data_IF_814105100449
#
_entry.id   IF_814105100449
#
_cell.length_a   1.000
_cell.length_b   1.000
_cell.length_c   1.000
_cell.angle_alpha   90.00
_cell.angle_beta   90.00
_cell.angle_gamma   90.00
#
_symmetry.space_group_name_H-M   'P 1'
#
loop_
_entity.id
_entity.type
_entity.pdbx_description
1 polymer ?
#
# COMPACT_ATOMS: atom_id res chain seq x y z
N UNK A 1 8.18 4.32 -19.15
CA UNK A 1 9.50 3.32 -19.17
C UNK A 1 10.43 4.66 -20.16
N UNK A 2 12.07 3.86 -19.83
CA UNK A 2 12.41 4.53 -20.04
C UNK A 2 13.30 4.29 -21.66
N UNK A 3 12.36 4.01 -22.56
CA UNK A 3 12.69 3.57 -23.76
C UNK A 3 11.29 4.06 -24.82
N UNK A 4 10.06 4.41 -23.59
CA UNK A 4 8.60 4.11 -24.59
C UNK A 4 8.54 4.91 -25.97
N UNK A 5 9.43 6.10 -25.82
CA UNK A 5 8.88 7.25 -27.31
C UNK A 5 10.23 6.64 -28.19
N UNK A 6 11.07 6.03 -27.73
CA UNK A 6 11.90 4.98 -28.95
C UNK A 6 11.66 3.90 -29.58
N UNK A 7 10.53 3.55 -28.96
CA UNK A 7 9.63 1.73 -29.54
C UNK A 7 8.60 2.79 -30.50
N UNK A 8 8.08 3.11 -29.97
CA UNK A 8 7.08 3.84 -30.52
C UNK A 8 7.88 4.97 -32.16
N UNK A 9 9.10 4.87 -32.03
CA UNK A 9 9.36 5.94 -33.23
C UNK A 9 8.89 7.55 -33.00
N UNK A 10 9.03 7.94 -32.17
CA UNK A 10 8.61 9.07 -31.47
C UNK A 10 10.03 9.96 -31.12
N UNK A 11 10.64 11.38 -32.23
CA UNK A 11 12.00 11.58 -31.89
C UNK A 11 11.62 12.72 -30.75
N UNK A 12 12.53 11.97 -30.03
CA UNK A 12 12.91 13.18 -28.97
C UNK A 12 13.71 14.59 -29.64
N UNK A 13 12.92 15.40 -29.54
CA UNK A 13 13.72 17.10 -30.13
C UNK A 13 14.26 17.97 -29.04
N UNK A 14 14.39 17.66 -27.78
CA UNK A 14 14.80 18.37 -26.64
C UNK A 14 15.10 17.69 -25.49
N UNK A 15 15.66 17.54 -24.79
CA UNK A 15 16.42 17.36 -23.46
C UNK A 15 16.36 15.66 -23.13
N UNK A 16 15.74 15.07 -22.31
CA UNK A 16 15.89 13.78 -21.95
C UNK A 16 14.75 13.18 -21.81
N UNK A 17 14.95 11.70 -22.19
CA UNK A 17 13.49 10.64 -21.64
C UNK A 17 13.83 10.58 -20.59
N UNK A 18 12.70 10.12 -19.59
CA UNK A 18 12.60 9.05 -18.36
C UNK A 18 13.62 8.24 -18.30
N UNK A 19 14.26 8.39 -16.99
CA UNK A 19 15.18 7.34 -16.66
C UNK A 19 14.84 6.83 -15.20
N UNK A 20 15.39 5.83 -15.20
CA UNK A 20 16.01 5.23 -13.40
C UNK A 20 16.05 6.37 -12.39
N UNK A 21 16.02 7.63 -12.64
CA UNK A 21 16.18 8.47 -11.74
C UNK A 21 14.93 9.21 -11.18
N UNK A 22 14.19 9.03 -12.43
CA UNK A 22 12.81 9.67 -12.40
C UNK A 22 11.67 8.84 -10.97
N UNK A 23 11.98 9.06 -10.12
CA UNK A 23 10.98 8.16 -8.93
C UNK A 23 9.94 9.08 -8.37
N UNK A 24 9.14 8.69 -7.62
CA UNK A 24 8.32 9.13 -6.67
C UNK A 24 9.13 10.52 -5.80
N UNK A 25 9.74 9.71 -5.25
CA UNK A 25 10.27 10.32 -4.26
C UNK A 25 11.54 11.44 -4.91
N UNK A 26 11.25 11.51 -6.46
CA UNK A 26 12.39 12.59 -7.18
C UNK A 26 11.65 14.00 -7.07
N UNK A 27 11.98 14.95 -8.27
CA UNK A 27 11.33 16.12 -8.59
C UNK A 27 10.12 15.55 -8.96
N UNK A 28 8.88 16.22 -9.42
CA UNK A 28 8.09 15.59 -10.58
C UNK A 28 8.61 16.47 -12.08
N UNK A 29 8.38 15.22 -12.96
CA UNK A 29 8.88 15.37 -14.21
C UNK A 29 8.03 15.59 -15.57
N UNK A 30 7.78 15.91 -16.55
CA UNK A 30 6.83 15.58 -17.57
C UNK A 30 7.86 15.80 -19.02
N UNK A 31 7.62 15.14 -20.01
CA UNK A 31 8.31 15.17 -21.34
C UNK A 31 6.58 15.60 -22.19
N UNK A 32 6.65 17.07 -22.58
CA UNK A 32 5.76 17.57 -23.39
C UNK A 32 5.98 17.28 -25.72
N UNK A 33 5.07 17.35 -25.72
CA UNK A 33 4.98 17.04 -27.14
C UNK A 33 5.34 19.17 -27.40
N UNK A 34 6.02 18.55 -28.97
CA UNK A 34 5.92 19.81 -29.65
C UNK A 34 4.57 21.04 -30.04
N UNK A 35 3.80 20.37 -29.90
CA UNK A 35 2.68 21.14 -29.93
C UNK A 35 2.49 21.83 -28.51
N UNK A 36 2.93 21.30 -27.44
CA UNK A 36 2.04 21.70 -26.18
C UNK A 36 3.50 22.62 -25.90
N UNK A 37 4.74 22.33 -26.28
CA UNK A 37 5.57 23.53 -26.19
C UNK A 37 5.57 24.84 -27.05
N UNK A 38 4.97 24.59 -27.95
CA UNK A 38 4.64 26.00 -28.89
C UNK A 38 3.70 26.53 -28.30
N UNK A 39 2.59 25.99 -27.76
CA UNK A 39 1.15 26.60 -27.42
C UNK A 39 1.37 27.62 -25.84
N UNK A 40 2.36 26.44 -24.96
CA UNK A 40 2.36 27.54 -23.72
C UNK A 40 3.64 27.56 -23.16
N UNK A 41 4.58 27.64 -23.95
CA UNK A 41 6.43 28.16 -23.52
C UNK A 41 6.52 28.94 -24.83
N UNK A 42 6.09 29.46 -26.15
CA UNK A 42 5.96 30.21 -26.88
C UNK A 42 7.60 29.66 -27.78
N UNK A 43 8.26 28.50 -27.14
CA UNK A 43 9.66 27.98 -27.86
C UNK A 43 9.49 26.57 -27.71
N UNK A 44 10.83 25.86 -28.46
CA UNK A 44 10.70 24.89 -28.51
C UNK A 44 12.30 24.19 -27.35
N UNK A 45 12.35 25.36 -26.44
CA UNK A 45 13.16 25.00 -25.36
C UNK A 45 12.43 24.99 -24.24
N UNK A 46 11.69 24.22 -24.05
CA UNK A 46 11.16 24.29 -23.15
C UNK A 46 11.52 23.67 -21.50
N UNK A 47 11.88 22.83 -22.36
CA UNK A 47 13.28 22.02 -20.95
C UNK A 47 13.52 22.59 -19.67
N UNK A 48 13.92 22.67 -18.54
CA UNK A 48 13.89 22.99 -17.53
C UNK A 48 12.86 23.90 -17.04
N UNK A 49 12.18 24.14 -17.96
CA UNK A 49 10.92 25.16 -17.46
C UNK A 49 10.25 24.45 -16.47
N UNK A 50 9.43 24.70 -15.46
CA UNK A 50 7.90 24.36 -14.69
C UNK A 50 6.62 25.12 -15.00
N UNK A 51 5.88 23.93 -14.88
CA UNK A 51 4.59 24.51 -15.33
C UNK A 51 3.65 23.84 -13.87
N UNK A 52 2.30 24.68 -13.35
CA UNK A 52 1.69 24.24 -12.30
C UNK A 52 0.28 24.24 -13.00
N UNK A 53 -0.41 23.42 -12.77
CA UNK A 53 -1.74 23.33 -12.73
C UNK A 53 -2.26 24.60 -11.48
N UNK A 54 -3.58 25.31 -12.39
CA UNK A 54 -4.15 27.07 -11.39
C UNK A 54 -4.74 26.13 -10.37
N UNK A 55 -4.65 27.18 -9.22
CA UNK A 55 -4.66 26.65 -8.30
C UNK A 55 -5.71 26.34 -7.12
N UNK A 56 -6.00 24.95 -6.71
CA UNK A 56 -7.62 24.03 -6.52
C UNK A 56 -7.19 23.33 -7.41
N UNK A 57 -6.78 22.28 -7.68
CA UNK A 57 -6.94 21.04 -8.75
C UNK A 57 -5.43 20.11 -7.94
N UNK A 58 -5.97 18.66 -8.30
CA UNK A 58 -5.52 17.50 -7.40
C UNK A 58 -4.08 17.79 -7.60
N UNK A 59 -3.33 18.25 -8.05
CA UNK A 59 -1.78 18.35 -7.84
C UNK A 59 -0.68 19.39 -8.18
N UNK A 60 -1.13 20.21 -7.01
CA UNK A 60 -0.31 21.74 -7.24
C UNK A 60 1.21 21.88 -7.08
N UNK A 61 1.91 20.38 -7.43
CA UNK A 61 3.06 20.42 -7.37
C UNK A 61 3.48 20.92 -8.16
N UNK A 62 4.39 21.59 -8.79
CA UNK A 62 5.69 21.94 -10.00
C UNK A 62 6.16 21.42 -10.60
N UNK A 63 5.89 20.98 -11.64
CA UNK A 63 6.33 19.71 -12.66
C UNK A 63 7.39 20.55 -13.68
N UNK A 64 8.48 19.86 -13.44
CA UNK A 64 9.63 20.61 -14.51
C UNK A 64 9.85 19.36 -15.92
N UNK A 65 9.37 20.05 -17.28
CA UNK A 65 9.57 19.56 -18.20
C UNK A 65 11.20 18.95 -18.65
N UNK A 66 11.27 18.12 -18.68
CA UNK A 66 12.68 17.04 -18.99
C UNK A 66 12.69 17.09 -20.17
N UNK A 67 11.88 16.98 -21.49
CA UNK A 67 11.81 16.14 -22.74
C UNK A 67 10.67 17.07 -23.64
N UNK A 68 11.39 17.21 -24.70
CA UNK A 68 10.21 17.51 -25.76
C UNK A 68 10.08 16.49 -26.44
N UNK A 69 9.04 16.18 -27.45
CA UNK A 69 9.18 14.85 -28.05
C UNK A 69 8.42 15.60 -29.23
N UNK A 70 8.18 15.33 -30.44
CA UNK A 70 7.96 15.05 -31.99
C UNK A 70 6.12 15.44 -31.46
N UNK A 71 5.74 15.93 -32.26
CA UNK A 71 3.88 15.41 -32.18
C UNK A 71 3.46 14.69 -32.71
N UNK A 72 2.58 13.52 -32.25
CA UNK A 72 2.28 11.85 -33.11
C UNK A 72 1.07 12.87 -33.38
N UNK A 73 0.65 12.25 -34.73
CA UNK A 73 -0.72 12.19 -35.25
C UNK A 73 -1.61 11.52 -34.79
N UNK A 74 -2.51 11.16 -34.07
CA UNK A 74 -3.10 10.30 -33.06
C UNK A 74 -4.53 9.75 -34.20
N UNK A 75 -5.16 10.50 -34.80
CA UNK A 75 -6.37 10.44 -35.41
C UNK A 75 -6.92 10.78 -37.10
N UNK A 76 -6.15 12.01 -37.42
CA UNK A 76 -5.98 12.52 -39.01
C UNK A 76 -5.36 12.88 -39.12
N UNK A 77 -4.63 13.33 -40.39
CA UNK A 77 -3.71 14.31 -41.21
C UNK A 77 -4.35 15.83 -40.77
N UNK A 78 -5.91 16.08 -40.65
CA UNK A 78 -6.30 17.35 -40.91
C UNK A 78 -6.37 17.67 -39.37
N UNK A 79 -6.06 16.87 -38.09
CA UNK A 79 -6.45 17.71 -36.88
C UNK A 79 -5.21 18.50 -36.54
N UNK A 80 -5.40 19.93 -35.98
CA UNK A 80 -4.12 20.71 -35.27
C UNK A 80 -4.01 19.49 -34.04
N UNK A 81 -2.49 19.91 -34.52
CA UNK A 81 -1.56 19.29 -33.26
C UNK A 81 -1.79 19.49 -31.97
N UNK A 82 -2.37 18.73 -31.50
CA UNK A 82 -2.93 18.28 -29.45
C UNK A 82 -1.86 18.43 -28.92
N UNK A 83 -1.66 19.76 -27.77
CA UNK A 83 -0.85 19.75 -26.55
C UNK A 83 -0.85 18.39 -25.74
N UNK A 84 0.16 17.31 -25.87
CA UNK A 84 0.27 15.75 -24.92
C UNK A 84 1.17 16.53 -23.65
N UNK A 85 1.16 15.89 -22.50
CA UNK A 85 1.94 15.58 -21.41
C UNK A 85 2.29 14.40 -21.11
N UNK A 86 3.27 13.81 -20.87
CA UNK A 86 3.22 12.25 -21.01
C UNK A 86 3.98 12.42 -18.91
N UNK A 87 3.74 11.42 -18.14
CA UNK A 87 4.51 11.31 -16.85
C UNK A 87 4.78 10.39 -16.99
N UNK A 88 5.56 9.91 -15.71
CA UNK A 88 6.44 9.00 -15.80
C UNK A 88 5.53 8.03 -14.86
N UNK A 89 5.20 6.20 -14.91
CA UNK A 89 4.40 5.37 -14.41
C UNK A 89 4.51 5.34 -12.83
N UNK A 90 5.77 5.28 -12.28
CA UNK A 90 6.30 5.99 -11.19
C UNK A 90 6.07 6.51 -9.99
N UNK A 91 5.17 7.91 -10.62
CA UNK A 91 4.69 8.95 -10.02
C UNK A 91 3.39 9.13 -10.00
N UNK A 92 2.82 7.59 -10.07
CA UNK A 92 1.19 7.56 -9.59
C UNK A 92 0.83 7.40 -7.68
N UNK A 93 -0.51 8.18 -7.74
CA UNK A 93 -0.60 8.06 -6.02
C UNK A 93 -1.81 6.99 -5.94
N UNK A 94 -2.03 6.00 -6.49
CA UNK A 94 -1.96 4.83 -6.42
C UNK A 94 -1.78 4.32 -4.79
N UNK A 95 -0.52 4.44 -4.58
CA UNK A 95 0.00 3.62 -3.38
C UNK A 95 0.08 4.27 -2.42
N UNK A 96 -0.61 5.49 -2.13
CA UNK A 96 -0.87 6.21 -1.16
C UNK A 96 -2.65 5.84 -0.25
N UNK A 97 -3.60 5.35 -1.61
CA UNK A 97 -5.07 4.99 -1.07
C UNK A 97 -4.76 3.64 -0.89
N UNK A 98 -3.87 2.89 -1.51
CA UNK A 98 -3.66 1.53 -1.27
C UNK A 98 -3.25 1.24 0.39
N UNK A 99 -2.22 2.47 0.91
CA UNK A 99 -1.65 2.29 2.00
C UNK A 99 -2.65 2.65 3.13
N UNK A 100 -3.37 3.22 2.63
CA UNK A 100 -4.89 4.11 3.15
C UNK A 100 -5.73 2.95 3.92
N UNK A 101 -6.29 2.50 3.12
CA UNK A 101 -7.30 0.89 3.14
C UNK A 101 -6.56 -0.47 3.38
N UNK A 102 -4.88 -0.65 3.52
CA UNK A 102 -4.44 -1.33 4.74
C UNK A 102 -3.91 -1.28 5.51
N UNK A 103 -3.94 0.22 6.04
CA UNK A 103 -3.45 0.56 7.59
C UNK A 103 -5.39 0.39 8.07
N UNK A 104 -6.70 1.02 7.54
CA UNK A 104 -7.65 0.51 8.48
C UNK A 104 -7.94 -0.26 7.68
N UNK A 105 -7.33 -1.30 7.43
CA UNK A 105 -8.29 -3.00 7.47
C UNK A 105 -7.38 -4.20 8.69
N UNK A 106 -6.10 -3.09 8.60
CA UNK A 106 -5.00 -3.41 10.52
C UNK A 106 -5.98 -3.68 11.24
N UNK A 107 -6.28 -2.06 10.97
CA UNK A 107 -7.20 -1.03 12.66
C UNK A 107 -8.14 -2.20 12.95
N UNK A 108 -9.29 -2.57 11.70
CA UNK A 108 -10.24 -3.17 11.83
C UNK A 108 -10.23 -4.49 12.33
N UNK A 109 -8.95 -5.33 11.94
CA UNK A 109 -8.64 -6.23 12.30
C UNK A 109 -8.35 -6.56 13.52
N UNK A 110 -7.52 -5.67 14.25
CA UNK A 110 -7.56 -5.06 15.67
C UNK A 110 -7.98 -5.47 16.94
N UNK A 111 -9.36 -4.45 16.22
CA UNK A 111 -10.22 -4.42 16.91
C UNK A 111 -11.04 -5.72 17.20
N UNK A 112 -11.38 -5.91 15.78
CA UNK A 112 -12.23 -7.72 15.78
C UNK A 112 -11.53 -8.78 16.41
N UNK A 113 -10.10 -8.52 16.35
CA UNK A 113 -9.56 -9.87 17.30
C UNK A 113 -9.22 -9.68 18.70
N UNK A 114 -9.36 -8.03 19.28
CA UNK A 114 -9.54 -7.93 20.47
C UNK A 114 -10.68 -7.88 21.14
N UNK A 115 -11.96 -8.09 20.47
CA UNK A 115 -13.31 -8.11 20.91
C UNK A 115 -13.36 -9.68 21.21
N UNK A 116 -12.59 -10.93 20.13
CA UNK A 116 -13.21 -11.73 20.14
C UNK A 116 -12.32 -12.33 21.16
N UNK A 117 -10.65 -12.12 21.51
CA UNK A 117 -10.70 -12.52 22.35
C UNK A 117 -10.85 -12.25 24.29
N UNK A 118 -11.06 -10.95 24.43
CA UNK A 118 -11.86 -10.26 25.26
C UNK A 118 -12.87 -11.50 25.82
N UNK A 119 -13.57 -11.35 24.94
CA UNK A 119 -14.99 -12.70 24.93
C UNK A 119 -14.45 -13.96 25.38
N UNK A 120 -13.61 -14.64 24.57
CA UNK A 120 -13.03 -16.13 24.70
C UNK A 120 -12.53 -15.66 26.26
N UNK A 121 -12.08 -14.81 26.20
CA UNK A 121 -10.74 -15.08 27.78
C UNK A 121 -11.89 -14.40 29.35
N UNK A 122 -13.08 -13.66 28.98
CA UNK A 122 -13.85 -13.33 29.55
C UNK A 122 -14.70 -14.58 30.17
N UNK A 123 -14.88 -15.66 29.28
CA UNK A 123 -16.09 -16.64 29.29
C UNK A 123 -14.94 -18.21 30.02
N UNK A 124 -13.74 -17.93 30.03
CA UNK A 124 -13.10 -18.85 30.62
C UNK A 124 -12.26 -18.45 32.07
N UNK A 125 -12.70 -17.11 32.82
CA UNK A 125 -11.79 -16.68 33.46
C UNK A 125 -12.07 -17.43 34.87
N UNK A 126 -13.40 -18.72 35.24
CA UNK A 126 -13.48 -19.16 36.39
C UNK A 126 -12.49 -20.74 35.76
N UNK A 127 -11.44 -21.25 35.08
CA UNK A 127 -11.29 -22.39 34.78
C UNK A 127 -9.39 -21.55 35.17
N UNK A 128 -9.28 -20.09 34.39
CA UNK A 128 -8.35 -19.93 34.71
C UNK A 128 -7.95 -19.32 36.32
N UNK A 129 -8.60 -18.75 37.32
CA UNK A 129 -8.58 -18.57 38.40
C UNK A 129 -8.32 -19.61 39.20
N UNK A 130 -8.92 -20.80 38.64
CA UNK A 130 -9.18 -22.00 39.56
C UNK A 130 -7.13 -22.65 39.75
N UNK A 131 -6.91 -22.51 38.18
CA UNK A 131 -5.62 -23.27 38.37
C UNK A 131 -4.66 -22.38 38.64
N UNK A 132 -4.56 -20.67 38.57
CA UNK A 132 -3.87 -20.05 39.80
C UNK A 132 -3.57 -20.37 41.19
N UNK A 133 -5.10 -20.69 41.10
CA UNK A 133 -5.44 -20.47 42.90
C UNK A 133 -4.56 -21.92 43.32
N UNK A 134 -4.39 -22.95 42.39
CA UNK A 134 -3.96 -24.35 42.34
C UNK A 134 -2.22 -23.74 42.55
N UNK A 135 -1.78 -23.08 42.09
CA UNK A 135 -0.12 -22.25 41.87
C UNK A 135 0.27 -22.67 40.43
N UNK A 136 -0.61 -22.31 39.50
CA UNK A 136 -0.41 -22.85 37.99
C UNK A 136 0.64 -21.18 38.09
N UNK A 137 1.43 -21.48 37.10
CA UNK A 137 2.69 -19.88 36.83
C UNK A 137 1.46 -19.32 35.85
N UNK A 138 1.77 -17.87 36.11
CA UNK A 138 0.66 -17.36 35.25
C UNK A 138 1.74 -17.06 33.86
N UNK A 139 2.98 -17.11 33.46
CA UNK A 139 3.46 -17.50 32.04
C UNK A 139 3.05 -18.96 31.04
N UNK A 140 2.46 -19.67 32.13
CA UNK A 140 1.66 -20.67 31.11
C UNK A 140 0.63 -20.54 30.59
N UNK A 141 -0.31 -19.51 31.50
CA UNK A 141 -1.62 -18.91 30.66
C UNK A 141 -1.93 -18.02 29.46
N UNK A 142 -0.31 -17.05 29.61
CA UNK A 142 -0.60 -16.25 28.56
C UNK A 142 -0.15 -17.17 27.50
N UNK A 143 1.10 -18.24 27.63
CA UNK A 143 1.49 -18.81 26.29
C UNK A 143 -0.01 -19.45 25.84
N UNK A 144 -0.65 -20.12 26.34
CA UNK A 144 -1.84 -20.93 26.06
C UNK A 144 -2.86 -19.89 25.09
N UNK A 145 -3.08 -19.12 25.63
CA UNK A 145 -3.77 -17.80 25.30
C UNK A 145 -2.91 -17.49 23.68
N UNK A 146 -1.46 -17.18 23.72
CA UNK A 146 -0.78 -16.80 22.26
C UNK A 146 -0.99 -17.52 21.79
N UNK A 147 -1.05 -18.89 21.56
CA UNK A 147 -0.57 -19.97 20.81
C UNK A 147 -2.01 -20.34 20.52
N UNK A 148 -3.16 -19.58 21.02
CA UNK A 148 -4.56 -20.08 20.28
C UNK A 148 -4.93 -19.13 19.45
N UNK A 149 -4.23 -17.75 19.90
CA UNK A 149 -3.91 -16.73 18.61
C UNK A 149 -3.07 -17.06 17.62
N UNK A 150 -1.77 -16.97 17.75
CA UNK A 150 -1.26 -17.36 16.70
C UNK A 150 -1.79 -18.66 15.55
N UNK A 151 -2.53 -19.70 15.98
CA UNK A 151 -2.93 -20.40 14.77
C UNK A 151 -4.39 -19.63 13.98
N UNK A 152 -4.67 -19.37 14.85
CA UNK A 152 -6.56 -18.00 14.06
C UNK A 152 -5.21 -16.87 12.98
N UNK A 153 -4.60 -16.67 13.81
CA UNK A 153 -3.99 -15.01 12.84
C UNK A 153 -2.71 -15.99 12.09
N UNK A 154 -2.32 -17.19 12.05
CA UNK A 154 -1.67 -17.82 10.75
C UNK A 154 -2.51 -18.14 10.03
N UNK A 155 -3.40 -18.65 10.51
CA UNK A 155 -4.79 -19.72 9.26
C UNK A 155 -5.13 -17.75 8.67
N UNK A 156 -5.70 -17.61 8.87
CA UNK A 156 -5.94 -16.25 8.74
C UNK A 156 -4.98 -15.47 7.49
N UNK A 157 -3.88 -15.06 8.07
CA UNK A 157 -2.52 -14.71 6.95
C UNK A 157 -2.16 -15.94 5.55
N UNK A 158 -2.60 -17.67 5.82
CA UNK A 158 -2.73 -18.21 4.65
C UNK A 158 -3.30 -18.22 3.56
N UNK A 159 -4.67 -18.00 4.50
CA UNK A 159 -5.77 -18.10 3.37
C UNK A 159 -5.89 -16.53 2.64
N UNK A 160 -5.27 -15.35 3.35
CA UNK A 160 -5.18 -14.51 2.84
C UNK A 160 -4.60 -14.19 1.60
N UNK A 161 -2.94 -14.68 1.97
CA UNK A 161 -2.28 -15.12 0.91
C UNK A 161 -2.54 -15.49 -0.44
N UNK A 162 -3.64 -16.52 -0.11
CA UNK A 162 -3.44 -17.53 -0.84
C UNK A 162 -4.32 -17.68 -1.98
N UNK A 163 -5.47 -16.16 -1.14
CA UNK A 163 -6.57 -15.51 -2.05
C UNK A 163 -6.32 -14.67 -3.04
N UNK A 164 -4.77 -13.53 -1.92
CA UNK A 164 -4.64 -12.66 -2.64
C UNK A 164 -3.70 -13.17 -4.17
N UNK A 165 -2.62 -14.39 -4.27
CA UNK A 165 -2.02 -14.55 -5.22
C UNK A 165 -3.27 -15.44 -6.14
N UNK A 166 -4.16 -15.51 -5.95
CA UNK A 166 -5.22 -15.78 -6.57
C UNK A 166 -6.02 -15.06 -7.31
N UNK A 167 -6.18 -13.54 -6.62
CA UNK A 167 -6.64 -12.52 -7.50
C UNK A 167 -5.77 -12.13 -7.92
N UNK A 168 -3.99 -11.46 -7.93
CA UNK A 168 -3.52 -11.09 -8.65
C UNK A 168 -2.75 -11.72 -9.59
N UNK A 169 -3.41 -13.13 -9.87
CA UNK A 169 -3.04 -14.48 -11.51
C UNK A 169 -4.22 -13.32 -12.43
N UNK A 170 -5.69 -13.54 -11.66
CA UNK A 170 -6.63 -13.11 -12.81
C UNK A 170 -6.00 -11.66 -13.15
N UNK A 171 -5.73 -10.34 -11.87
CA UNK A 171 -5.52 -9.20 -12.89
C UNK A 171 -4.74 -9.24 -13.73
N UNK A 172 -3.67 -10.43 -13.63
CA UNK A 172 -2.19 -9.94 -14.52
C UNK A 172 -2.73 -10.48 -15.90
N UNK A 173 -3.82 -11.80 -15.92
CA UNK A 173 -4.70 -12.21 -16.87
C UNK A 173 -5.08 -10.77 -17.76
N UNK A 174 -5.74 -10.11 -16.93
CA UNK A 174 -6.21 -9.17 -17.95
C UNK A 174 -5.12 -7.50 -18.10
N UNK A 175 -4.03 -7.87 -17.27
CA UNK A 175 -3.13 -6.55 -18.05
C UNK A 175 -1.64 -6.84 -18.45
N UNK A 176 -2.02 -6.89 -19.65
CA UNK A 176 -0.38 -6.81 -20.49
C UNK A 176 0.37 -6.60 -19.82
N UNK A 177 1.79 -7.02 -19.27
CA UNK A 177 3.17 -6.59 -18.61
C UNK A 177 3.67 -5.75 -17.25
N UNK A 178 2.37 -5.92 -16.39
CA UNK A 178 3.00 -5.80 -14.81
C UNK A 178 3.52 -6.80 -14.51
N UNK A 179 4.89 -6.64 -14.19
CA UNK A 179 5.72 -7.44 -13.38
C UNK A 179 5.24 -7.89 -12.16
N UNK A 180 5.09 -9.65 -11.99
CA UNK A 180 4.36 -10.07 -11.30
C UNK A 180 4.03 -10.55 -9.95
N UNK A 181 5.06 -10.29 -9.08
CA UNK A 181 5.77 -10.47 -7.40
C UNK A 181 6.73 -10.05 -7.11
N UNK A 182 6.11 -9.13 -5.83
CA UNK A 182 6.80 -8.72 -5.44
C UNK A 182 6.76 -9.62 -3.67
N UNK A 183 8.10 -10.46 -3.83
CA UNK A 183 8.26 -11.67 -2.81
C UNK A 183 8.04 -10.39 -1.40
N UNK A 184 9.18 -9.68 -1.42
CA UNK A 184 9.35 -8.71 -0.37
C UNK A 184 8.23 -8.34 0.37
N UNK A 185 7.50 -7.43 -0.85
CA UNK A 185 6.24 -6.66 -0.12
C UNK A 185 4.85 -7.77 0.37
N UNK A 186 4.84 -9.14 -0.34
CA UNK A 186 3.82 -10.32 0.49
C UNK A 186 4.70 -10.76 1.75
N UNK A 187 5.99 -10.86 1.50
CA UNK A 187 6.40 -10.80 3.28
C UNK A 187 6.30 -10.13 4.32
N UNK A 188 6.52 -8.42 4.01
CA UNK A 188 6.58 -7.77 4.94
C UNK A 188 5.35 -7.26 5.28
N UNK A 189 4.31 -7.77 4.59
CA UNK A 189 2.73 -8.06 4.64
C UNK A 189 2.63 -8.86 5.69
N UNK A 190 2.81 -10.35 5.40
CA UNK A 190 2.46 -11.31 6.44
C UNK A 190 3.17 -11.25 7.39
N UNK A 191 4.23 -10.33 7.81
CA UNK A 191 4.35 -10.26 9.24
C UNK A 191 4.67 -9.38 9.90
N UNK A 192 4.42 -8.25 9.25
CA UNK A 192 3.24 -7.01 9.91
C UNK A 192 1.69 -7.51 10.56
N UNK A 193 1.19 -7.75 9.87
CA UNK A 193 0.40 -8.88 9.77
C UNK A 193 0.10 -9.97 11.14
N UNK A 194 0.94 -10.64 11.16
CA UNK A 194 1.02 -11.60 12.46
C UNK A 194 1.38 -10.43 13.79
N UNK A 195 2.57 -9.99 13.31
CA UNK A 195 3.16 -8.70 14.57
C UNK A 195 2.00 -8.19 15.17
N UNK A 196 1.14 -7.22 14.80
CA UNK A 196 -0.42 -6.48 15.02
C UNK A 196 -1.29 -7.70 15.45
N UNK A 197 -1.10 -8.50 14.95
CA UNK A 197 -2.32 -9.98 15.47
C UNK A 197 -1.78 -10.23 16.57
N UNK A 198 -1.10 -10.35 16.91
CA UNK A 198 -0.03 -11.39 18.36
C UNK A 198 0.24 -9.71 19.69
N UNK A 199 -0.16 -8.70 19.08
CA UNK A 199 0.60 -7.70 19.83
C UNK A 199 -1.00 -7.25 20.23
N UNK A 200 -1.94 -7.35 19.35
CA UNK A 200 -3.55 -6.99 19.79
C UNK A 200 -4.11 -7.73 20.96
N UNK A 201 -3.31 -9.29 20.74
CA UNK A 201 -3.85 -10.37 21.99
C UNK A 201 -2.97 -10.23 22.94
N UNK A 202 -1.94 -9.84 22.89
CA UNK A 202 -1.35 -9.73 24.27
C UNK A 202 -2.04 -9.08 25.94
N UNK A 203 -2.11 -7.81 25.02
CA UNK A 203 -3.07 -6.87 25.73
C UNK A 203 -4.09 -7.34 26.61
N UNK A 204 -5.25 -8.09 26.20
CA UNK A 204 -6.19 -9.28 26.54
C UNK A 204 -5.50 -10.12 27.86
N UNK A 205 -4.62 -10.85 26.84
CA UNK A 205 -4.47 -11.97 27.71
C UNK A 205 -3.35 -11.84 28.84
N UNK A 206 -2.60 -10.20 28.99
CA UNK A 206 -1.98 -9.91 30.18
C UNK A 206 -2.82 -9.26 31.27
N UNK A 207 -4.20 -8.87 30.95
CA UNK A 207 -5.18 -8.18 31.30
C UNK A 207 -5.78 -9.48 32.46
N UNK A 208 -6.18 -10.23 31.63
CA UNK A 208 -6.50 -11.88 32.35
C UNK A 208 -6.01 -12.14 33.33
N UNK A 209 -4.73 -12.10 33.01
CA UNK A 209 -3.56 -12.83 33.95
C UNK A 209 -3.73 -12.12 35.72
N UNK A 210 -3.88 -10.76 35.44
CA UNK A 210 -3.50 -9.74 36.66
C UNK A 210 -5.48 -10.05 37.59
N UNK A 211 -6.27 -10.35 37.09
CA UNK A 211 -7.81 -10.38 37.63
C UNK A 211 -7.61 -11.58 38.89
N UNK A 212 -7.90 -10.86 39.87
CA UNK A 212 -7.23 -11.61 41.23
C UNK A 212 -8.74 -12.50 41.46
N UNK A 213 -8.62 -13.94 41.39
CA UNK A 213 -9.25 -15.00 41.82
C UNK A 213 -10.05 -14.85 42.97
N UNK A 214 -9.80 -13.89 43.99
CA UNK A 214 -10.41 -13.82 45.21
C UNK A 214 -11.84 -13.24 44.99
N UNK A 215 -11.51 -11.75 44.07
CA UNK A 215 -12.39 -10.83 43.88
C UNK A 215 -13.90 -11.32 42.79
N UNK A 216 -13.52 -12.57 42.54
CA UNK A 216 -14.38 -13.38 41.25
C UNK A 216 -15.33 -14.31 41.99
N UNK A 217 -15.02 -14.34 43.17
CA UNK A 217 -15.52 -14.98 43.70
C UNK A 217 -16.23 -14.29 44.87
N UNK A 218 -16.68 -13.27 45.11
CA UNK A 218 -17.15 -12.71 45.66
C UNK A 218 -18.20 -11.48 45.08
N UNK A 219 -18.67 -11.60 43.78
CA UNK A 219 -19.96 -11.15 43.23
C UNK A 219 -21.03 -12.27 42.94
N UNK A 220 -20.67 -13.70 43.05
CA UNK A 220 -21.58 -14.45 43.24
C UNK A 220 -21.70 -14.55 44.48
#
# INVERSE_FOLDING_TARGET
SDDYFATLGIPLLAGRDFDHRDTRTSARVAIVNEAMAKKFFATPAAVGRRFQKEEGSSWSTPVEVVGVVATTKYRSLRDSAQPIMYFPRGQESIATLSGFFGALAVILATIGLYGIMGYNVARRRNEIGVRIALGAERSRVIRLVLREVATIVLAGVAIGMGLSLGLARLVVAFLYGVAPWDVATFASAAVVLVAVGLAAAALPAWRASRLDPVAALREE
#
